data_IF_063058300798
#
_entry.id   IF_063058300798
#
_cell.length_a   1.000
_cell.length_b   1.000
_cell.length_c   1.000
_cell.angle_alpha   90.00
_cell.angle_beta   90.00
_cell.angle_gamma   90.00
#
_symmetry.space_group_name_H-M   'P 1'
#
loop_
_entity.id
_entity.type
_entity.pdbx_description
1 polymer ?
#
# COMPACT_ATOMS: atom_id res chain seq x y z
N UNK A 1 -24.20 -12.00 13.86
CA UNK A 1 -23.46 -10.93 14.45
C UNK A 1 -22.25 -11.20 12.93
N UNK A 2 -21.87 -10.04 12.82
CA UNK A 2 -20.66 -9.52 12.00
C UNK A 2 -19.46 -10.63 12.83
N UNK A 3 -18.83 -11.33 11.61
CA UNK A 3 -17.37 -11.90 12.54
C UNK A 3 -16.25 -10.83 13.03
N UNK A 4 -15.51 -10.89 13.90
CA UNK A 4 -14.96 -10.14 14.50
C UNK A 4 -13.73 -10.28 13.70
N UNK A 5 -12.89 -9.08 13.89
CA UNK A 5 -11.58 -8.69 13.07
C UNK A 5 -10.83 -9.84 13.36
N UNK A 6 -10.53 -10.44 14.28
CA UNK A 6 -10.29 -12.18 14.59
C UNK A 6 -10.38 -13.13 13.60
N UNK A 7 -11.88 -13.27 13.14
CA UNK A 7 -12.24 -13.88 11.82
C UNK A 7 -11.62 -13.56 10.67
N UNK A 8 -11.21 -12.21 10.19
CA UNK A 8 -10.94 -11.65 8.81
C UNK A 8 -9.41 -12.25 8.95
N UNK A 9 -8.61 -12.02 9.99
CA UNK A 9 -7.65 -12.19 9.91
C UNK A 9 -7.07 -14.03 10.28
N UNK A 10 -8.02 -15.00 10.53
CA UNK A 10 -7.91 -15.63 10.57
C UNK A 10 -8.37 -16.53 8.56
N UNK A 11 -9.06 -16.24 8.29
CA UNK A 11 -9.58 -15.87 6.71
C UNK A 11 -8.42 -15.19 5.83
N UNK A 12 -7.81 -14.38 6.34
CA UNK A 12 -6.80 -14.19 5.29
C UNK A 12 -5.59 -14.68 5.89
N UNK A 13 -5.11 -15.02 7.17
CA UNK A 13 -3.96 -16.06 6.90
C UNK A 13 -4.15 -17.92 6.37
N UNK A 14 -5.94 -18.09 6.23
CA UNK A 14 -5.42 -19.50 5.55
C UNK A 14 -5.93 -18.88 3.72
N UNK A 15 -6.01 -17.80 3.54
CA UNK A 15 -5.69 -18.17 2.16
C UNK A 15 -4.35 -17.75 2.07
N UNK A 16 -3.90 -17.08 2.78
CA UNK A 16 -2.04 -17.66 2.48
C UNK A 16 -1.93 -18.80 2.80
N UNK A 17 -1.97 -19.54 3.84
CA UNK A 17 -1.61 -20.82 3.69
C UNK A 17 -1.87 -21.44 2.04
N UNK A 18 -3.52 -21.93 1.50
CA UNK A 18 -3.67 -22.11 0.45
C UNK A 18 -3.32 -21.25 -0.89
N UNK A 19 -2.90 -20.25 -0.92
CA UNK A 19 -2.10 -19.68 -2.08
C UNK A 19 -0.81 -20.36 -1.90
N UNK A 20 -0.08 -20.10 -1.12
CA UNK A 20 1.38 -21.28 -0.99
C UNK A 20 1.39 -22.72 -1.31
N UNK A 21 0.18 -23.29 -0.77
CA UNK A 21 -0.10 -24.59 -0.76
C UNK A 21 -0.39 -24.97 -2.80
N UNK A 22 -1.06 -24.51 -2.67
CA UNK A 22 -1.20 -24.31 -4.34
C UNK A 22 -0.09 -24.12 -5.37
N UNK A 23 0.59 -22.71 -4.66
CA UNK A 23 2.38 -22.59 -5.56
C UNK A 23 2.86 -23.64 -5.62
N UNK A 24 3.13 -23.86 -4.61
CA UNK A 24 4.07 -25.30 -4.08
C UNK A 24 3.86 -26.94 -4.84
N UNK A 25 2.28 -26.76 -4.85
CA UNK A 25 1.86 -28.37 -5.99
C UNK A 25 1.69 -28.04 -7.24
N UNK A 26 1.91 -26.59 -7.76
CA UNK A 26 2.01 -26.24 -8.99
C UNK A 26 3.48 -26.72 -9.20
N UNK A 27 4.45 -25.95 -8.16
CA UNK A 27 6.10 -26.81 -8.71
C UNK A 27 6.63 -27.98 -8.67
N UNK A 28 5.76 -28.81 -7.80
CA UNK A 28 5.75 -30.21 -8.38
C UNK A 28 5.23 -30.72 -9.08
N UNK A 29 4.11 -30.36 -9.72
CA UNK A 29 3.25 -31.48 -10.82
C UNK A 29 3.69 -30.28 -12.16
N UNK A 30 4.45 -29.11 -12.37
CA UNK A 30 4.49 -28.45 -13.33
C UNK A 30 6.19 -27.97 -13.42
N UNK A 31 6.76 -27.87 -14.45
CA UNK A 31 8.29 -27.50 -14.65
C UNK A 31 8.10 -25.94 -15.16
N UNK A 32 8.74 -25.35 -13.83
CA UNK A 32 9.31 -23.85 -13.92
C UNK A 32 9.04 -23.33 -15.30
N UNK A 33 8.43 -22.21 -16.15
CA UNK A 33 8.60 -21.91 -16.80
C UNK A 33 9.73 -20.42 -17.05
N UNK A 34 10.02 -20.18 -16.06
CA UNK A 34 10.66 -18.94 -15.57
C UNK A 34 11.97 -19.28 -15.00
N UNK A 35 12.88 -19.16 -15.31
CA UNK A 35 14.17 -19.62 -14.62
C UNK A 35 15.11 -18.53 -14.13
N UNK A 36 14.83 -17.52 -14.13
CA UNK A 36 15.60 -16.01 -13.64
C UNK A 36 16.03 -16.62 -12.36
N UNK A 37 15.52 -17.04 -11.42
CA UNK A 37 16.07 -17.62 -10.04
C UNK A 37 17.53 -18.14 -10.24
N UNK A 38 17.78 -18.87 -11.07
CA UNK A 38 19.34 -19.39 -11.72
C UNK A 38 20.45 -18.57 -12.01
N UNK A 39 19.79 -17.40 -12.74
CA UNK A 39 20.67 -16.16 -12.62
C UNK A 39 21.39 -15.57 -11.26
N UNK A 40 22.10 -15.38 -10.79
CA UNK A 40 22.88 -15.46 -9.31
C UNK A 40 24.18 -15.33 -9.80
N UNK A 41 24.89 -14.29 -10.17
CA UNK A 41 26.03 -14.12 -10.39
C UNK A 41 26.54 -13.69 -9.00
N UNK A 42 28.04 -13.61 -8.95
CA UNK A 42 28.41 -12.97 -7.90
C UNK A 42 28.33 -11.47 -7.30
N UNK A 43 28.03 -10.65 -6.30
CA UNK A 43 28.17 -9.40 -5.82
C UNK A 43 29.47 -8.85 -6.50
N UNK A 44 28.98 -8.00 -7.21
CA UNK A 44 30.50 -6.77 -7.77
C UNK A 44 31.31 -6.08 -6.44
N UNK A 45 30.67 -5.60 -5.47
CA UNK A 45 31.46 -4.87 -4.77
C UNK A 45 31.59 -5.86 -2.87
N UNK A 46 31.74 -7.17 -3.30
CA UNK A 46 31.96 -7.85 -1.71
C UNK A 46 32.43 -8.58 -2.23
N UNK A 47 33.57 -9.35 -1.45
CA UNK A 47 34.36 -10.03 -1.20
C UNK A 47 33.50 -11.67 -1.71
N UNK A 48 33.85 -12.85 -1.82
CA UNK A 48 33.04 -13.55 -2.05
C UNK A 48 32.92 -14.31 -0.86
N UNK A 49 31.29 -14.03 -0.38
CA UNK A 49 30.94 -14.48 0.84
C UNK A 49 31.48 -16.30 0.69
N UNK A 50 32.13 -16.60 1.72
CA UNK A 50 32.07 -18.34 1.68
C UNK A 50 30.32 -19.06 1.15
N UNK A 51 30.68 -19.80 0.17
CA UNK A 51 29.96 -20.69 -0.92
C UNK A 51 28.47 -20.43 -0.05
N UNK A 52 27.63 -20.15 -0.62
CA UNK A 52 26.27 -20.85 0.05
C UNK A 52 26.02 -21.99 0.21
N UNK A 53 25.80 -23.12 1.30
CA UNK A 53 25.54 -24.18 1.59
C UNK A 53 24.54 -25.05 0.26
N UNK A 54 25.41 -25.92 -0.57
CA UNK A 54 24.45 -26.14 -1.58
C UNK A 54 24.16 -27.54 -1.17
N UNK A 55 23.28 -27.35 -0.04
CA UNK A 55 22.00 -27.71 0.28
C UNK A 55 20.66 -28.39 -0.85
N UNK A 56 19.97 -29.74 -0.97
CA UNK A 56 18.81 -29.00 -2.22
C UNK A 56 17.88 -27.84 -1.46
N UNK A 57 17.89 -28.12 0.17
CA UNK A 57 16.92 -27.10 0.53
C UNK A 57 17.29 -25.92 0.31
N UNK A 58 18.27 -25.14 0.37
CA UNK A 58 18.73 -24.32 -0.18
C UNK A 58 18.45 -23.78 -1.24
N UNK A 59 19.05 -24.82 -2.36
CA UNK A 59 18.57 -24.58 -3.53
C UNK A 59 17.01 -24.67 -3.97
N UNK A 60 16.36 -25.26 -3.40
CA UNK A 60 14.55 -25.21 -3.46
C UNK A 60 13.96 -23.89 -3.25
N UNK A 61 14.81 -23.28 -1.44
CA UNK A 61 14.12 -22.05 -1.19
C UNK A 61 14.33 -20.81 -1.91
N UNK A 62 15.58 -21.16 -2.55
CA UNK A 62 16.67 -19.67 -3.36
C UNK A 62 16.04 -19.98 -4.70
N UNK A 63 15.08 -21.17 -5.03
CA UNK A 63 14.61 -21.20 -6.74
C UNK A 63 13.31 -20.46 -6.79
N UNK A 64 12.63 -19.78 -4.89
CA UNK A 64 11.25 -19.59 -5.00
C UNK A 64 11.24 -17.76 -5.58
N UNK A 65 12.54 -17.23 -5.39
CA UNK A 65 12.62 -16.12 -6.20
C UNK A 65 12.81 -15.70 -7.83
N UNK A 66 11.42 -15.94 -7.73
CA UNK A 66 11.27 -16.14 -9.39
C UNK A 66 10.66 -14.21 -10.00
N UNK A 67 10.44 -14.43 -11.36
CA UNK A 67 9.80 -13.37 -11.90
C UNK A 67 10.62 -11.84 -11.03
N UNK A 68 9.91 -10.96 -11.01
CA UNK A 68 10.02 -9.52 -10.37
C UNK A 68 10.90 -10.03 -9.06
N UNK A 69 10.77 -11.26 -8.23
CA UNK A 69 11.27 -11.55 -6.97
C UNK A 69 12.80 -11.52 -6.93
N UNK A 70 13.31 -12.01 -7.97
CA UNK A 70 14.89 -11.74 -8.57
C UNK A 70 15.22 -10.32 -8.44
N UNK A 71 14.71 -9.18 -8.62
CA UNK A 71 14.84 -7.87 -8.42
C UNK A 71 14.87 -7.56 -7.24
N UNK A 72 14.07 -7.95 -6.07
CA UNK A 72 13.89 -7.31 -4.70
C UNK A 72 15.23 -8.51 -4.03
N UNK A 73 15.06 -9.54 -4.21
CA UNK A 73 16.15 -10.51 -3.47
C UNK A 73 17.48 -10.04 -3.98
N UNK A 74 17.86 -9.21 -5.12
CA UNK A 74 19.67 -8.72 -5.28
C UNK A 74 19.92 -7.90 -4.90
N UNK A 75 18.78 -6.56 -4.27
CA UNK A 75 19.22 -5.06 -3.96
C UNK A 75 19.47 -5.57 -2.19
N UNK A 76 18.46 -6.54 -1.82
CA UNK A 76 18.60 -7.12 -0.42
C UNK A 76 20.37 -7.43 -0.36
N UNK A 77 20.86 -8.53 -1.06
CA UNK A 77 21.71 -9.44 -0.98
C UNK A 77 23.14 -8.31 -1.19
N UNK A 78 23.52 -7.95 -2.43
CA UNK A 78 24.41 -6.88 -3.01
C UNK A 78 24.32 -5.75 -2.64
N UNK A 79 23.52 -5.36 -2.59
CA UNK A 79 22.84 -3.72 -3.04
C UNK A 79 22.92 -3.46 -3.96
N UNK A 80 21.98 -1.91 -4.07
CA UNK A 80 21.58 -1.63 -5.70
C UNK A 80 23.03 -1.58 -6.53
N UNK A 81 23.55 -2.26 -7.38
CA UNK A 81 24.56 -3.03 -8.37
C UNK A 81 24.01 -2.08 -9.59
N UNK A 82 22.65 -2.01 -10.46
CA UNK A 82 22.63 -2.02 -11.30
C UNK A 82 21.49 -0.69 -11.48
N UNK A 83 21.63 0.45 -12.26
CA UNK A 83 20.73 0.90 -13.04
C UNK A 83 19.14 0.92 -13.04
N UNK A 84 19.26 -0.45 -13.80
CA UNK A 84 17.89 -0.53 -13.98
C UNK A 84 16.71 -1.13 -12.41
N UNK A 85 17.74 -2.11 -11.70
CA UNK A 85 17.70 -2.14 -10.10
C UNK A 85 17.00 -1.05 -8.96
N UNK A 86 17.09 0.32 -9.42
CA UNK A 86 16.79 1.65 -8.91
C UNK A 86 15.01 1.52 -9.14
N UNK A 87 14.33 0.43 -10.40
CA UNK A 87 13.26 0.92 -10.00
C UNK A 87 12.42 -0.17 -9.20
N UNK A 88 12.89 -0.64 -8.39
CA UNK A 88 12.62 -1.54 -6.99
C UNK A 88 12.72 -1.22 -6.07
N UNK A 89 12.28 -0.33 -5.43
CA UNK A 89 12.22 0.76 -4.54
C UNK A 89 12.68 -0.01 -2.80
N UNK A 90 13.51 0.68 -1.78
CA UNK A 90 14.20 0.11 -1.02
C UNK A 90 13.59 -0.63 0.00
N UNK A 91 12.16 -0.59 0.44
CA UNK A 91 11.08 -1.09 1.19
C UNK A 91 11.17 -2.34 1.63
N UNK A 92 10.95 -2.75 0.72
CA UNK A 92 11.40 -4.65 0.85
C UNK A 92 12.54 -5.09 0.31
N UNK A 93 13.80 -4.36 -0.29
CA UNK A 93 14.74 -5.52 0.33
C UNK A 93 15.61 -4.87 1.16
N UNK A 94 15.32 -3.66 1.59
CA UNK A 94 15.61 -3.25 3.11
C UNK A 94 14.96 -4.26 4.52
N UNK A 95 13.76 -4.19 4.42
CA UNK A 95 13.06 -5.22 5.37
C UNK A 95 13.60 -6.93 5.13
N UNK A 96 13.69 -7.11 4.22
CA UNK A 96 14.47 -8.58 3.87
C UNK A 96 16.03 -8.93 4.35
N UNK A 97 17.11 -7.81 4.00
CA UNK A 97 18.12 -7.61 4.51
C UNK A 97 18.17 -7.37 6.08
N UNK A 98 17.24 -6.50 6.24
CA UNK A 98 16.86 -6.35 8.19
C UNK A 98 16.17 -7.73 8.74
N UNK A 99 15.82 -8.59 8.24
CA UNK A 99 15.20 -9.74 8.63
C UNK A 99 15.94 -10.89 8.88
N UNK A 100 16.72 -11.07 7.67
CA UNK A 100 17.80 -12.23 7.48
C UNK A 100 18.99 -11.80 8.57
N UNK A 101 19.45 -10.56 8.39
CA UNK A 101 19.97 -10.41 9.72
C UNK A 101 20.09 -10.63 10.70
N UNK A 102 18.86 -10.37 11.45
CA UNK A 102 18.15 -10.12 12.94
C UNK A 102 17.74 -12.10 12.85
N UNK A 103 15.98 -11.45 12.92
CA UNK A 103 15.19 -12.55 13.18
C UNK A 103 15.45 -13.91 12.58
N UNK A 104 16.28 -14.42 11.23
CA UNK A 104 16.34 -15.47 10.83
C UNK A 104 18.21 -15.73 10.58
N UNK A 105 18.70 -14.63 11.17
CA UNK A 105 20.15 -14.88 11.21
C UNK A 105 21.11 -16.64 11.64
N UNK A 106 19.95 -16.82 12.90
CA UNK A 106 20.56 -18.54 12.82
C UNK A 106 20.11 -19.15 11.98
N UNK A 107 19.42 -19.30 10.78
CA UNK A 107 19.23 -20.05 9.70
C UNK A 107 20.76 -19.56 8.47
N UNK A 108 21.11 -18.25 8.90
CA UNK A 108 21.62 -18.38 7.77
C UNK A 108 23.04 -19.37 7.39
N UNK A 109 23.83 -19.80 8.17
CA UNK A 109 24.40 -20.93 8.43
C UNK A 109 23.97 -22.35 7.25
N UNK A 110 22.94 -22.56 7.96
CA UNK A 110 22.46 -23.69 7.40
C UNK A 110 21.50 -23.92 6.09
N UNK A 111 21.11 -22.65 5.50
CA UNK A 111 20.02 -22.80 4.10
C UNK A 111 20.95 -21.65 3.69
N UNK A 112 22.39 -20.88 3.69
CA UNK A 112 22.97 -19.99 3.13
C UNK A 112 21.98 -18.60 3.15
N UNK A 113 22.67 -17.87 2.75
CA UNK A 113 22.05 -16.07 2.83
C UNK A 113 21.06 -15.66 1.68
N UNK A 114 21.38 -16.18 0.55
CA UNK A 114 19.95 -16.08 -0.43
C UNK A 114 18.70 -16.99 -0.15
N UNK A 115 18.66 -17.63 0.25
CA UNK A 115 17.79 -18.93 0.98
C UNK A 115 17.51 -18.23 2.10
N UNK A 116 17.33 -17.39 2.75
CA UNK A 116 16.96 -16.64 3.86
C UNK A 116 16.47 -15.60 4.02
N UNK A 117 16.99 -14.77 2.80
CA UNK A 117 16.31 -13.43 2.48
C UNK A 117 15.25 -13.90 1.67
N UNK A 118 15.08 -15.17 0.39
CA UNK A 118 14.13 -15.67 0.07
C UNK A 118 12.58 -15.88 0.94
N UNK A 119 13.51 -16.76 2.17
CA UNK A 119 12.12 -17.07 3.70
C UNK A 119 11.35 -15.77 3.99
N UNK A 120 12.76 -15.04 4.49
CA UNK A 120 11.85 -13.40 5.37
C UNK A 120 11.14 -12.62 4.26
N UNK A 121 11.68 -12.92 2.88
CA UNK A 121 10.05 -12.06 2.18
C UNK A 121 8.84 -13.03 2.23
N UNK A 122 8.89 -14.47 1.98
CA UNK A 122 7.62 -15.18 2.10
C UNK A 122 7.60 -14.73 3.31
N UNK A 123 7.94 -14.63 4.68
CA UNK A 123 7.06 -14.59 5.66
C UNK A 123 5.83 -12.54 5.68
N UNK A 124 7.48 -12.17 5.36
CA UNK A 124 7.01 -10.52 5.30
C UNK A 124 6.08 -10.39 5.01
N UNK A 125 6.01 -10.55 3.27
CA UNK A 125 4.59 -10.28 2.74
C UNK A 125 3.29 -11.34 3.30
N UNK A 126 3.30 -12.14 3.56
CA UNK A 126 2.03 -13.18 4.40
C UNK A 126 1.77 -12.77 5.25
N UNK A 127 2.77 -12.07 6.55
CA UNK A 127 2.24 -11.36 7.32
C UNK A 127 2.08 -10.32 7.13
N UNK A 128 2.34 -9.64 6.14
CA UNK A 128 2.03 -7.83 5.83
C UNK A 128 0.41 -7.63 5.25
N UNK A 129 0.57 -8.79 4.38
CA UNK A 129 -1.08 -8.99 4.02
C UNK A 129 -2.06 -9.37 4.90
N UNK A 130 -1.74 -9.94 5.89
CA UNK A 130 -3.09 -10.20 6.80
C UNK A 130 -3.17 -9.19 7.75
N UNK A 131 -2.15 -8.62 8.13
CA UNK A 131 -1.96 -7.18 8.54
C UNK A 131 -2.97 -6.07 7.73
N UNK A 132 -2.74 -6.14 6.17
CA UNK A 132 -3.63 -4.79 5.28
C UNK A 132 -4.69 -5.76 5.46
N UNK A 133 -5.10 -6.90 5.28
CA UNK A 133 -6.76 -7.34 5.52
C UNK A 133 -7.32 -6.96 6.90
N UNK A 134 -6.63 -6.53 8.16
CA UNK A 134 -6.97 -6.60 9.35
C UNK A 134 -7.87 -4.41 8.78
N UNK A 135 -6.32 -4.24 8.14
CA UNK A 135 -6.61 -3.07 8.15
C UNK A 135 -7.81 -2.36 7.05
N UNK A 136 -7.89 -3.24 6.15
CA UNK A 136 -8.84 -3.19 4.70
C UNK A 136 -10.50 -3.15 5.28
N UNK A 137 -10.42 -4.23 6.52
CA UNK A 137 -12.00 -4.62 7.02
C UNK A 137 -12.68 -3.71 8.07
N UNK A 138 -11.21 -3.06 9.13
CA UNK A 138 -11.49 -1.71 9.66
C UNK A 138 -12.17 -0.63 9.03
N UNK A 139 -11.04 -0.01 7.98
CA UNK A 139 -11.54 1.18 7.05
C UNK A 139 -12.76 0.63 6.79
N UNK A 140 -12.86 -0.68 5.93
CA UNK A 140 -14.39 -0.67 5.34
C UNK A 140 -15.56 -0.52 6.47
N UNK A 141 -15.26 -0.80 7.51
CA UNK A 141 -16.63 -0.94 8.75
C UNK A 141 -16.30 0.81 8.90
N UNK A 142 -15.33 1.74 8.97
CA UNK A 142 -15.53 2.89 9.17
C UNK A 142 -16.45 3.86 8.08
N UNK A 143 -15.74 3.41 6.38
CA UNK A 143 -16.07 3.74 5.24
C UNK A 143 -17.54 3.16 5.18
N UNK A 144 -17.86 2.51 5.05
CA UNK A 144 -19.44 1.70 4.94
C UNK A 144 -20.37 1.67 5.85
N UNK A 145 -19.92 1.96 6.97
CA UNK A 145 -21.25 1.26 7.96
C UNK A 145 -21.79 0.59 7.99
N UNK A 146 -21.60 -0.67 7.17
CA UNK A 146 -22.23 -2.03 7.47
C UNK A 146 -20.88 -2.97 7.41
N UNK A 147 -20.71 -3.99 8.54
CA UNK A 147 -20.08 -4.67 8.94
C UNK A 147 -20.40 -5.91 7.63
N UNK A 148 -21.43 -6.42 7.30
CA UNK A 148 -22.15 -7.50 6.09
C UNK A 148 -20.98 -6.86 4.88
N UNK A 149 -21.28 -6.11 4.98
CA UNK A 149 -20.68 -5.22 3.22
C UNK A 149 -19.44 -5.33 3.44
N UNK A 150 -18.35 -4.95 4.54
CA UNK A 150 -17.38 -5.07 4.93
C UNK A 150 -16.55 -6.06 5.03
N UNK A 151 -16.84 -7.12 5.35
CA UNK A 151 -16.64 -8.80 5.43
C UNK A 151 -16.55 -9.23 3.98
N UNK A 152 -17.66 -9.01 3.31
CA UNK A 152 -17.76 -9.48 2.33
C UNK A 152 -16.47 -8.87 1.08
N UNK A 153 -16.33 -7.63 1.50
CA UNK A 153 -15.38 -7.10 0.95
C UNK A 153 -13.78 -7.54 1.02
N UNK A 154 -13.59 -7.80 2.76
CA UNK A 154 -12.62 -8.08 3.17
C UNK A 154 -12.16 -9.92 2.71
N UNK A 155 -13.27 -10.69 2.19
CA UNK A 155 -13.29 -11.59 1.73
C UNK A 155 -12.82 -11.52 0.31
N UNK A 156 -13.09 -10.96 -0.53
CA UNK A 156 -12.57 -10.88 -1.75
C UNK A 156 -11.46 -10.11 -1.86
N UNK A 157 -11.05 -9.44 -1.10
CA UNK A 157 -9.35 -9.10 -1.17
C UNK A 157 -8.81 -9.91 -0.55
N UNK A 158 -9.27 -11.20 0.10
CA UNK A 158 -8.29 -12.18 0.91
C UNK A 158 -8.45 -13.74 -0.45
N UNK A 159 -9.46 -13.46 -1.20
CA UNK A 159 -9.10 -14.28 -2.67
C UNK A 159 -9.40 -13.71 -3.47
N UNK A 160 -8.64 -12.41 -3.96
CA UNK A 160 -8.18 -11.68 -5.34
C UNK A 160 -7.19 -12.76 -6.12
N UNK A 161 -7.44 -13.24 -7.65
CA UNK A 161 -6.72 -13.42 -8.52
C UNK A 161 -5.14 -13.27 -8.43
N UNK A 162 -4.91 -11.83 -7.88
CA UNK A 162 -3.62 -11.52 -8.04
C UNK A 162 -3.20 -11.91 -7.04
N UNK A 163 -3.80 -13.07 -5.64
CA UNK A 163 -3.06 -13.22 -4.28
C UNK A 163 -2.15 -13.49 -4.48
N UNK A 164 -0.91 -14.12 -5.82
CA UNK A 164 0.36 -14.33 -5.66
C UNK A 164 1.14 -13.13 -5.34
N UNK A 165 1.26 -12.03 -6.16
CA UNK A 165 1.37 -10.69 -5.56
C UNK A 165 1.64 -10.33 -4.20
N UNK A 166 0.93 -11.07 -3.80
CA UNK A 166 0.51 -10.75 -1.85
C UNK A 166 1.24 -11.60 -1.24
N UNK A 167 1.48 -12.79 -2.03
CA UNK A 167 2.29 -13.80 -1.18
C UNK A 167 3.30 -14.36 -1.07
N UNK A 168 4.05 -14.02 -2.84
CA UNK A 168 5.08 -14.25 -3.22
C UNK A 168 6.62 -13.05 -3.01
N UNK A 169 7.72 -13.03 -3.51
CA UNK A 169 8.63 -11.97 -3.04
C UNK A 169 8.33 -10.50 -3.68
N UNK A 170 7.49 -9.91 -3.42
CA UNK A 170 6.65 -8.58 -4.31
C UNK A 170 6.48 -7.58 -3.06
N UNK A 171 5.81 -6.42 -3.33
CA UNK A 171 6.26 -5.29 -3.16
C UNK A 171 4.90 -4.98 -2.43
N UNK A 172 3.72 -5.84 -3.55
CA UNK A 172 2.08 -5.66 -3.06
C UNK A 172 1.50 -5.66 -1.57
N UNK A 173 2.14 -6.49 -0.72
CA UNK A 173 1.53 -6.65 0.34
C UNK A 173 2.00 -5.63 1.30
N UNK A 174 3.37 -5.25 1.40
CA UNK A 174 4.08 -3.87 2.01
C UNK A 174 2.87 -2.66 1.77
N UNK A 175 2.84 -2.05 0.41
CA UNK A 175 2.44 -1.32 -0.57
C UNK A 175 0.47 -1.55 0.44
N UNK A 176 0.30 -2.47 0.00
CA UNK A 176 -1.28 -2.43 0.75
C UNK A 176 -1.23 -1.97 2.13
N UNK A 177 -0.44 -2.85 3.35
CA UNK A 177 -0.40 -2.82 4.47
C UNK A 177 -0.15 -0.90 5.09
N UNK A 178 0.83 -0.24 4.39
CA UNK A 178 1.19 0.71 4.22
C UNK A 178 -0.26 1.98 3.86
N UNK A 179 -0.57 1.61 2.63
CA UNK A 179 -1.48 2.11 1.83
C UNK A 179 -2.87 1.81 3.16
N UNK A 180 -3.14 1.12 2.99
CA UNK A 180 -4.96 0.73 3.43
C UNK A 180 -4.79 1.33 5.32
N UNK A 181 -3.29 0.93 5.63
CA UNK A 181 -3.18 1.66 7.22
C UNK A 181 -3.13 2.93 7.83
N UNK A 182 -2.52 3.58 6.91
CA UNK A 182 -2.53 5.23 5.94
C UNK A 182 -3.87 5.61 6.12
N UNK A 183 -4.74 5.20 5.11
CA UNK A 183 -5.95 5.34 5.19
C UNK A 183 -6.75 5.15 6.33
N UNK A 184 -6.64 4.02 6.95
CA UNK A 184 -7.60 4.06 8.15
C UNK A 184 -7.32 5.09 9.31
N UNK A 185 -6.00 5.56 8.94
CA UNK A 185 -5.12 6.17 10.73
C UNK A 185 -6.07 7.41 10.09
N UNK A 186 -6.13 7.88 8.81
CA UNK A 186 -6.39 9.02 8.42
C UNK A 186 -8.26 9.56 8.35
N UNK A 187 -8.79 8.39 7.97
CA UNK A 187 -10.18 8.81 8.35
C UNK A 187 -10.18 8.30 10.00
N UNK A 188 -9.46 7.68 10.66
CA UNK A 188 -9.96 8.05 12.27
C UNK A 188 -8.95 8.42 12.68
N UNK A 189 -8.38 9.77 12.59
CA UNK A 189 -8.30 11.30 13.07
C UNK A 189 -6.76 11.42 13.23
N UNK A 190 -6.05 10.21 13.41
CA UNK A 190 -5.04 10.01 13.76
C UNK A 190 -3.37 10.49 12.62
N UNK A 191 -4.05 11.90 12.18
CA UNK A 191 -3.01 12.18 11.16
C UNK A 191 -1.41 12.03 10.86
N UNK A 192 -0.71 12.08 12.11
CA UNK A 192 0.41 11.73 12.29
C UNK A 192 0.90 10.51 11.68
N UNK A 193 -0.17 9.21 12.46
CA UNK A 193 0.23 7.93 11.62
C UNK A 193 -0.09 7.64 10.32
N UNK A 194 -1.39 8.21 9.59
CA UNK A 194 -1.67 8.52 8.70
C UNK A 194 -0.47 8.95 7.58
N UNK A 195 -0.15 9.79 8.18
CA UNK A 195 1.34 10.36 6.64
C UNK A 195 2.47 9.61 7.09
N UNK A 196 2.80 9.07 8.33
CA UNK A 196 4.11 8.03 8.29
C UNK A 196 3.66 6.84 7.39
N UNK A 197 2.32 6.24 7.79
CA UNK A 197 1.95 5.04 7.09
C UNK A 197 2.03 5.13 5.54
N UNK A 198 1.50 6.06 4.92
CA UNK A 198 1.29 6.64 3.30
C UNK A 198 2.73 7.08 2.98
N UNK A 199 3.73 7.43 3.75
CA UNK A 199 5.16 8.08 3.33
C UNK A 199 5.97 6.40 3.19
N UNK A 200 5.63 5.50 4.13
CA UNK A 200 6.26 4.37 3.99
C UNK A 200 5.33 3.90 2.50
N UNK A 201 4.66 3.70 2.09
CA UNK A 201 3.79 3.20 0.74
C UNK A 201 4.57 3.68 -0.15
N UNK A 202 5.10 4.76 -0.38
CA UNK A 202 5.88 4.90 -1.10
C UNK A 202 7.26 5.02 -1.57
N UNK A 203 7.79 4.60 -0.11
CA UNK A 203 9.12 3.33 -0.09
C UNK A 203 9.22 1.77 -0.70
N UNK A 204 7.39 1.59 -1.12
CA UNK A 204 7.57 0.22 -1.26
C UNK A 204 7.45 0.06 -2.73
N UNK A 205 6.36 1.09 -3.08
CA UNK A 205 6.91 1.87 -5.01
C UNK A 205 6.14 3.36 -5.28
N UNK A 206 6.23 3.32 -6.29
CA UNK A 206 6.43 5.01 -6.41
C UNK A 206 5.20 5.53 -6.52
N UNK A 207 3.97 4.34 -6.84
CA UNK A 207 3.20 4.78 -6.68
C UNK A 207 2.36 5.30 -5.17
N UNK A 208 2.69 4.89 -4.29
CA UNK A 208 2.40 5.28 -3.01
C UNK A 208 2.60 6.88 -2.14
N UNK A 209 3.30 7.67 -3.35
CA UNK A 209 3.68 9.15 -3.66
C UNK A 209 2.19 9.84 -3.94
N UNK A 210 1.41 9.02 -4.71
CA UNK A 210 -0.33 9.57 -5.09
C UNK A 210 -0.86 9.36 -3.90
N UNK A 211 -0.82 8.62 -2.51
CA UNK A 211 -1.16 9.20 -1.65
C UNK A 211 -1.42 10.56 -0.91
N UNK A 212 -0.61 11.14 -1.41
CA UNK A 212 -0.53 12.79 -1.19
C UNK A 212 -1.59 13.67 -1.25
N UNK A 213 -2.31 12.72 -2.46
CA UNK A 213 -3.66 13.26 -2.69
C UNK A 213 -4.42 13.34 -2.26
N UNK A 214 -4.83 12.38 -1.24
CA UNK A 214 -5.22 12.42 0.17
C UNK A 214 -5.32 13.86 0.95
N UNK A 215 -4.21 13.93 1.59
CA UNK A 215 -4.07 15.48 2.24
C UNK A 215 -4.45 16.80 1.35
N UNK A 216 -3.78 16.15 -0.14
CA UNK A 216 -4.63 17.43 -0.99
C UNK A 216 -5.88 17.89 -1.37
N UNK A 217 -6.48 17.06 -0.83
CA UNK A 217 -7.67 16.77 -1.54
C UNK A 217 -8.50 17.40 0.14
N UNK A 218 -7.96 16.73 1.33
CA UNK A 218 -8.79 16.96 2.30
C UNK A 218 -8.30 18.70 2.58
N UNK A 219 -7.07 19.14 2.29
CA UNK A 219 -7.33 20.64 2.70
C UNK A 219 -7.70 21.73 1.56
N UNK A 220 -8.07 21.12 0.27
CA UNK A 220 -8.81 22.15 -0.54
C UNK A 220 -10.19 21.81 -0.12
N UNK A 221 -10.75 21.07 0.77
CA UNK A 221 -11.86 21.25 1.08
C UNK A 221 -12.46 21.75 2.66
N UNK A 222 -11.22 21.52 3.47
CA UNK A 222 -11.29 22.73 4.26
C UNK A 222 -10.95 24.26 3.93
N UNK A 223 -9.94 23.83 3.70
CA UNK A 223 -9.56 25.91 3.04
C UNK A 223 -11.06 26.28 1.71
N UNK A 224 -11.48 25.36 1.32
CA UNK A 224 -12.77 26.14 0.83
C UNK A 224 -13.75 26.25 2.04
N UNK A 225 -14.31 25.48 2.70
CA UNK A 225 -15.22 26.05 4.09
C UNK A 225 -14.57 27.26 4.80
N UNK A 226 -13.52 27.00 4.99
CA UNK A 226 -12.83 28.01 5.88
C UNK A 226 -13.21 29.40 5.56
N UNK A 227 -12.38 29.87 3.80
CA UNK A 227 -12.49 30.98 3.11
C UNK A 227 -13.89 31.18 2.98
N UNK A 228 -15.15 30.19 2.41
CA UNK A 228 -15.91 30.72 1.75
C UNK A 228 -17.66 30.27 2.81
N UNK A 229 -17.54 29.51 3.54
CA UNK A 229 -18.94 29.59 4.64
C UNK A 229 -18.27 29.96 6.07
N UNK A 230 -16.69 29.85 6.38
CA UNK A 230 -16.70 31.08 7.82
C UNK A 230 -15.94 32.08 7.53
N UNK A 231 -15.80 32.31 6.36
CA UNK A 231 -15.15 33.57 5.72
C UNK A 231 -13.99 34.09 6.87
N UNK A 232 -13.17 32.99 6.69
CA UNK A 232 -11.47 32.94 7.41
C UNK A 232 -10.72 32.43 7.17
N UNK A 233 -10.31 33.37 6.03
CA UNK A 233 -9.00 33.26 4.88
C UNK A 233 -8.01 32.82 5.96
N UNK A 234 -7.24 33.02 6.77
CA UNK A 234 -6.01 32.41 7.99
C UNK A 234 -6.63 31.34 7.71
N UNK A 235 -7.20 30.93 8.54
CA UNK A 235 -7.44 28.80 8.55
C UNK A 235 -7.79 28.49 7.37
N UNK A 236 -7.63 29.05 6.52
CA UNK A 236 -8.05 28.77 5.13
C UNK A 236 -6.45 28.20 4.53
N UNK A 237 -5.52 29.66 4.69
CA UNK A 237 -4.14 29.13 4.71
C UNK A 237 -3.53 28.08 5.33
N UNK A 238 -3.93 28.42 6.53
CA UNK A 238 -4.11 27.43 7.62
C UNK A 238 -3.84 25.54 7.45
N UNK A 239 -5.02 25.54 6.69
CA UNK A 239 -5.34 24.19 6.02
C UNK A 239 -4.96 23.67 4.61
N UNK A 240 -4.03 24.47 3.81
CA UNK A 240 -3.55 24.41 2.51
C UNK A 240 -1.88 24.59 3.46
N UNK A 241 -1.52 25.05 4.09
CA UNK A 241 -0.11 24.85 4.24
C UNK A 241 0.14 23.62 5.30
N UNK A 242 -1.02 22.82 6.36
CA UNK A 242 -0.76 21.76 6.38
C UNK A 242 -1.05 20.50 5.77
N UNK A 243 -1.72 20.53 4.52
CA UNK A 243 -2.18 19.87 3.43
C UNK A 243 -0.95 19.80 2.88
N UNK A 244 -0.09 20.83 2.17
CA UNK A 244 1.04 20.92 1.78
C UNK A 244 2.50 20.41 2.11
N UNK A 245 2.27 20.72 3.40
CA UNK A 245 3.53 19.94 4.64
C UNK A 245 3.06 18.45 4.61
N UNK A 246 2.12 17.92 4.73
CA UNK A 246 1.66 16.46 4.79
C UNK A 246 1.88 15.54 3.29
N UNK A 247 1.45 16.27 2.31
CA UNK A 247 1.72 15.78 1.29
C UNK A 247 3.09 15.96 0.74
N UNK A 248 4.27 16.92 1.08
CA UNK A 248 5.29 17.15 0.61
C UNK A 248 6.13 16.04 1.47
N UNK A 249 5.81 15.55 2.46
CA UNK A 249 6.49 14.62 3.52
C UNK A 249 6.02 13.21 2.94
N UNK A 250 4.91 12.53 2.57
CA UNK A 250 4.64 11.30 1.41
C UNK A 250 5.35 11.31 0.30
N UNK A 251 6.04 12.90 -0.39
CA UNK A 251 6.91 12.41 -1.28
C UNK A 251 8.15 12.62 -0.73
N UNK A 252 8.49 12.61 0.48
CA UNK A 252 10.00 12.76 0.74
C UNK A 252 10.75 11.17 1.03
N UNK A 253 10.32 10.17 0.91
CA UNK A 253 10.73 8.95 0.59
C UNK A 253 10.99 8.19 -0.96
N UNK A 254 10.53 9.11 -1.84
CA UNK A 254 10.41 8.47 -3.22
C UNK A 254 11.49 9.53 -3.97
N UNK A 255 11.72 10.67 -3.13
CA UNK A 255 12.82 11.55 -3.56
C UNK A 255 14.21 11.43 -3.17
N UNK A 256 14.32 11.18 -1.64
CA UNK A 256 15.55 10.31 -1.12
C UNK A 256 15.93 9.75 -1.60
N UNK A 257 15.34 8.71 -2.22
CA UNK A 257 15.22 7.29 -2.53
C UNK A 257 16.05 7.79 -4.70
N UNK A 258 15.44 8.37 -5.01
CA UNK A 258 16.19 9.56 -6.78
C UNK A 258 17.30 9.85 -6.27
N UNK A 259 17.74 10.43 -5.32
CA UNK A 259 18.65 10.98 -4.71
C UNK A 259 20.06 10.15 -4.32
N UNK A 260 19.21 9.13 -3.99
CA UNK A 260 20.47 7.55 -3.56
C UNK A 260 20.93 7.84 -4.71
N UNK A 261 20.34 7.46 -5.81
CA UNK A 261 20.75 7.12 -7.32
C UNK A 261 21.29 7.80 -7.89
N UNK A 262 21.12 9.03 -7.91
CA UNK A 262 21.54 10.14 -7.90
C UNK A 262 23.32 9.96 -7.66
N UNK A 263 23.15 10.40 -6.62
CA UNK A 263 24.43 10.34 -5.50
C UNK A 263 25.68 9.11 -6.27
N UNK A 264 24.97 7.74 -6.00
CA UNK A 264 25.58 6.82 -6.07
C UNK A 264 26.14 6.83 -8.00
N UNK A 265 25.24 6.73 -8.92
CA UNK A 265 25.69 6.45 -10.18
C UNK A 265 26.08 8.34 -10.51
N UNK A 266 25.90 9.10 -10.87
CA UNK A 266 25.85 10.27 -11.47
C UNK A 266 27.48 11.22 -10.63
N UNK A 267 27.43 11.11 -9.26
CA UNK A 267 28.25 11.50 -8.68
C UNK A 267 29.56 10.87 -7.82
N UNK A 268 29.81 9.37 -7.81
CA UNK A 268 30.67 8.81 -6.92
C UNK A 268 30.41 7.50 -8.20
N UNK A 269 29.80 7.52 -9.27
CA UNK A 269 29.79 6.63 -10.47
C UNK A 269 31.58 6.62 -11.07
N UNK A 270 32.39 5.35 -11.25
CA UNK A 270 33.56 5.64 -11.98
C UNK A 270 33.28 4.99 -13.32
N UNK A 271 32.46 5.74 -14.18
CA UNK A 271 32.27 5.79 -15.28
C UNK A 271 32.35 6.88 -16.23
N UNK A 272 33.20 6.74 -17.03
CA UNK A 272 34.23 7.74 -18.28
C UNK A 272 32.89 8.58 -18.76
N UNK A 273 31.71 7.92 -18.91
CA UNK A 273 30.45 8.68 -19.75
C UNK A 273 29.53 8.33 -18.57
N UNK A 274 28.83 10.09 -18.30
CA UNK A 274 27.98 10.45 -17.09
C UNK A 274 26.79 9.96 -18.06
N UNK A 275 25.49 9.18 -17.70
CA UNK A 275 24.38 8.72 -18.18
C UNK A 275 23.46 10.46 -18.51
N UNK A 276 22.64 9.97 -19.89
CA UNK A 276 21.98 11.24 -20.27
C UNK A 276 21.06 12.10 -19.08
N UNK A 277 20.72 11.34 -18.34
CA UNK A 277 19.56 11.96 -17.12
C UNK A 277 20.44 12.30 -16.03
N UNK A 278 21.59 12.21 -15.71
CA UNK A 278 22.40 12.96 -15.22
C UNK A 278 23.07 14.49 -15.40
N UNK A 279 22.58 14.24 -16.97
CA UNK A 279 22.87 15.86 -17.50
C UNK A 279 21.45 16.37 -17.57
N UNK A 280 20.37 16.10 -17.51
CA UNK A 280 19.49 17.03 -17.39
C UNK A 280 18.77 17.74 -16.33
N UNK A 281 18.51 18.59 -17.00
CA UNK A 281 17.69 19.92 -15.81
C UNK A 281 16.89 19.35 -14.70
N UNK A 282 16.36 18.60 -14.67
CA UNK A 282 15.91 17.55 -13.31
C UNK A 282 16.36 15.89 -14.08
N UNK A 283 17.36 15.79 -12.70
CA UNK A 283 17.92 14.31 -12.98
C UNK A 283 17.05 13.14 -12.43
N UNK A 284 15.75 12.92 -13.00
CA UNK A 284 14.67 12.17 -12.72
C UNK A 284 15.01 10.66 -13.27
N UNK A 285 15.75 9.78 -11.78
CA UNK A 285 16.30 8.47 -12.15
C UNK A 285 15.34 7.90 -12.97
N UNK A 286 14.25 7.55 -11.78
CA UNK A 286 12.71 6.49 -12.15
C UNK A 286 12.38 6.87 -13.32
N UNK A 287 12.19 8.10 -13.75
CA UNK A 287 11.66 8.61 -15.09
C UNK A 287 12.45 8.03 -16.70
N UNK A 288 13.59 8.06 -16.17
CA UNK A 288 14.82 7.50 -17.09
C UNK A 288 14.93 6.00 -17.10
N UNK A 289 14.58 5.73 -16.07
CA UNK A 289 14.40 3.82 -16.00
C UNK A 289 13.49 3.26 -17.02
N UNK A 290 12.41 3.96 -16.71
CA UNK A 290 11.04 3.62 -17.01
C UNK A 290 10.76 3.66 -18.18
N UNK A 291 11.11 4.62 -18.90
CA UNK A 291 11.13 4.74 -19.98
C UNK A 291 12.15 4.35 -21.11
N UNK A 292 13.47 3.88 -20.69
CA UNK A 292 14.93 4.10 -21.57
C UNK A 292 14.33 1.51 -21.28
N UNK A 293 14.44 1.40 -20.00
CA UNK A 293 14.27 -0.19 -19.93
C UNK A 293 12.57 -1.04 -20.17
N UNK A 294 12.02 -0.48 -19.43
CA UNK A 294 10.54 -0.75 -19.52
C UNK A 294 10.10 -0.08 -20.67
N UNK A 295 9.94 0.87 -21.38
CA UNK A 295 9.59 1.71 -22.68
C UNK A 295 8.19 2.42 -21.93
N UNK A 296 8.00 2.78 -21.00
CA UNK A 296 7.13 3.26 -20.05
C UNK A 296 6.97 5.45 -20.55
N UNK A 297 6.04 5.50 -20.98
CA UNK A 297 6.18 6.94 -21.77
C UNK A 297 4.26 7.42 -21.70
N UNK A 298 4.57 8.73 -21.46
CA UNK A 298 2.61 9.37 -22.15
C UNK A 298 1.78 8.26 -22.94
N UNK A 299 1.62 7.97 -22.79
CA UNK A 299 -0.02 7.28 -24.03
C UNK A 299 0.72 6.06 -24.84
N UNK A 300 1.95 5.77 -24.48
CA UNK A 300 2.72 4.43 -24.88
C UNK A 300 2.01 2.66 -24.77
N UNK A 301 1.66 3.08 -23.64
CA UNK A 301 0.91 1.45 -23.25
C UNK A 301 -0.63 1.58 -24.20
N UNK A 302 -1.22 2.54 -24.77
CA UNK A 302 -2.62 2.58 -25.37
C UNK A 302 -2.51 2.53 -26.82
N UNK A 303 -1.85 0.77 -26.64
CA UNK A 303 -1.90 -0.14 -28.53
C UNK A 303 -2.57 -1.10 -28.66
N UNK A 304 -3.32 -0.75 -29.94
CA UNK A 304 -3.88 -2.19 -30.28
C UNK A 304 -4.24 -3.23 -29.73
N UNK A 305 -2.96 -3.95 -29.77
CA UNK A 305 -2.46 -4.89 -29.15
C UNK A 305 -2.46 -5.07 -27.72
N UNK A 306 -2.58 -4.54 -27.18
CA UNK A 306 -3.31 -4.05 -25.31
C UNK A 306 -4.55 -4.14 -25.52
N UNK A 307 -5.48 -4.42 -26.41
CA UNK A 307 -6.78 -4.39 -26.48
C UNK A 307 -7.43 -5.76 -25.61
N UNK A 308 -6.98 -6.60 -25.57
CA UNK A 308 -7.55 -7.96 -24.63
C UNK A 308 -7.29 -7.42 -23.30
N UNK A 309 -6.26 -7.28 -23.01
CA UNK A 309 -5.85 -6.29 -21.43
C UNK A 309 -6.86 -5.16 -20.76
N UNK A 310 -7.46 -4.42 -21.78
CA UNK A 310 -8.44 -3.41 -21.71
C UNK A 310 -9.55 -4.00 -21.46
N UNK A 311 -9.72 -5.20 -22.29
CA UNK A 311 -11.07 -5.95 -22.27
C UNK A 311 -11.57 -6.38 -20.92
N UNK A 312 -10.23 -7.24 -20.59
CA UNK A 312 -10.24 -8.13 -19.42
C UNK A 312 -10.42 -7.01 -17.63
N UNK A 313 -9.80 -5.86 -18.07
CA UNK A 313 -9.78 -5.24 -17.14
C UNK A 313 -11.39 -4.05 -16.97
N UNK A 314 -11.83 -4.29 -18.27
CA UNK A 314 -13.33 -3.51 -18.21
C UNK A 314 -14.15 -3.15 -17.34
N UNK A 315 -14.59 -4.85 -16.52
CA UNK A 315 -15.67 -4.55 -15.52
C UNK A 315 -15.11 -3.58 -14.53
N UNK A 316 -14.03 -3.56 -13.87
CA UNK A 316 -13.51 -2.99 -12.80
C UNK A 316 -12.78 -1.71 -13.50
N UNK A 317 -13.00 -1.14 -14.30
CA UNK A 317 -12.77 0.14 -15.33
C UNK A 317 -13.75 0.81 -14.93
N UNK A 318 -15.08 0.53 -15.82
CA UNK A 318 -15.86 0.30 -15.43
C UNK A 318 -17.12 1.00 -13.83
N UNK A 319 -16.95 -0.04 -13.31
CA UNK A 319 -17.34 0.05 -11.71
C UNK A 319 -16.36 1.43 -11.46
N UNK A 320 -15.11 1.70 -11.42
CA UNK A 320 -14.30 3.00 -11.36
C UNK A 320 -14.58 3.90 -12.07
N UNK A 321 -14.98 4.47 -13.09
CA UNK A 321 -15.82 5.67 -13.95
C UNK A 321 -16.50 5.83 -13.45
N UNK A 322 -17.88 4.34 -13.56
CA UNK A 322 -19.07 5.13 -12.70
C UNK A 322 -18.98 5.60 -11.06
N UNK A 323 -18.12 5.53 -10.46
CA UNK A 323 -18.12 5.50 -8.91
C UNK A 323 -17.58 7.01 -8.88
N UNK A 324 -16.42 7.66 -9.65
CA UNK A 324 -16.35 9.06 -10.10
C UNK A 324 -16.80 9.60 -10.57
N UNK A 325 -17.37 9.49 -11.86
CA UNK A 325 -18.72 10.23 -12.13
C UNK A 325 -19.08 10.82 -10.79
N UNK A 326 -20.02 9.81 -10.19
CA UNK A 326 -21.00 9.71 -9.10
C UNK A 326 -20.38 10.88 -8.40
N UNK A 327 -19.12 10.36 -7.75
CA UNK A 327 -18.95 11.06 -6.80
C UNK A 327 -18.75 12.62 -6.71
N UNK A 328 -18.54 13.29 -8.45
CA UNK A 328 -17.90 14.08 -8.92
C UNK A 328 -19.71 14.64 -8.85
N UNK A 329 -20.63 14.23 -9.14
CA UNK A 329 -21.70 14.66 -9.61
C UNK A 329 -22.23 15.11 -8.03
N UNK A 330 -22.18 14.39 -7.06
CA UNK A 330 -22.61 14.42 -5.81
C UNK A 330 -21.58 15.90 -5.02
N UNK A 331 -20.01 15.81 -4.98
CA UNK A 331 -19.60 16.81 -4.84
C UNK A 331 -19.99 18.34 -5.12
N UNK A 332 -20.41 18.28 -6.06
CA UNK A 332 -20.87 19.40 -6.89
C UNK A 332 -22.01 20.01 -6.46
N UNK A 333 -23.25 19.17 -6.12
CA UNK A 333 -24.30 19.22 -5.33
C UNK A 333 -24.23 19.81 -4.10
N UNK A 334 -23.27 19.27 -3.11
CA UNK A 334 -22.55 19.83 -1.77
C UNK A 334 -22.61 20.57 -1.88
N UNK A 335 -21.63 21.05 -2.89
CA UNK A 335 -20.53 22.59 -2.94
C UNK A 335 -21.60 23.52 -3.08
N UNK A 336 -22.85 23.15 -4.05
CA UNK A 336 -23.74 24.26 -4.67
C UNK A 336 -24.97 24.35 -2.71
N UNK A 337 -25.07 23.48 -2.38
CA UNK A 337 -26.27 23.89 -1.01
C UNK A 337 -25.25 24.22 0.25
N UNK A 338 -25.07 24.87 0.61
CA UNK A 338 -24.98 25.90 2.12
C UNK A 338 -25.19 25.49 3.12
N UNK A 339 -26.28 24.69 2.97
CA UNK A 339 -26.50 24.76 4.51
C UNK A 339 -26.42 22.78 4.96
N UNK A 340 -25.76 21.54 3.82
CA UNK A 340 -25.73 20.12 4.26
C UNK A 340 -24.23 20.36 4.72
N UNK A 341 -23.47 21.41 3.94
CA UNK A 341 -21.71 21.71 4.60
C UNK A 341 -21.78 21.57 6.31
N UNK A 342 -22.45 22.45 6.54
CA UNK A 342 -22.30 22.65 7.92
C UNK A 342 -22.46 21.74 8.76
N UNK A 343 -23.46 20.70 8.43
CA UNK A 343 -23.79 19.25 9.01
C UNK A 343 -22.61 18.24 8.77
N UNK A 344 -22.06 17.94 7.22
CA UNK A 344 -20.84 17.80 7.13
C UNK A 344 -19.70 17.76 8.14
N UNK A 345 -19.66 19.28 8.01
CA UNK A 345 -18.09 19.33 9.35
C UNK A 345 -18.54 19.00 10.78
N UNK A 346 -19.83 19.38 10.92
CA UNK A 346 -19.95 18.94 12.19
C UNK A 346 -20.00 17.63 12.71
N UNK A 347 -20.34 17.07 11.53
CA UNK A 347 -20.22 15.40 11.51
C UNK A 347 -18.61 14.72 11.93
N UNK A 348 -17.70 15.64 11.33
CA UNK A 348 -16.52 15.51 11.70
C UNK A 348 -15.51 15.47 12.43
N UNK A 349 -16.46 16.93 13.28
CA UNK A 349 -15.71 17.16 14.73
C UNK A 349 -16.70 16.91 15.60
N UNK A 350 -17.54 16.65 15.87
CA UNK A 350 -18.64 15.59 16.67
C UNK A 350 -17.93 14.31 16.50
N UNK A 351 -16.82 13.62 15.45
CA UNK A 351 -16.41 12.61 14.98
C UNK A 351 -15.22 12.44 16.16
N UNK A 352 -14.28 13.29 16.03
CA UNK A 352 -13.00 13.12 16.58
C UNK A 352 -13.37 13.50 18.05
N UNK A 353 -14.31 14.13 18.57
CA UNK A 353 -14.89 14.15 20.26
C UNK A 353 -15.33 12.63 20.52
N UNK A 354 -16.25 11.89 20.16
CA UNK A 354 -16.74 10.67 20.35
C UNK A 354 -15.62 9.50 20.02
N UNK A 355 -14.82 9.55 19.27
CA UNK A 355 -13.61 8.62 19.22
C UNK A 355 -12.85 8.41 20.05
N UNK A 356 -12.59 9.36 20.56
CA UNK A 356 -11.49 9.59 22.02
C UNK A 356 -12.42 9.43 23.08
N UNK A 357 -13.32 9.93 23.26
CA UNK A 357 -13.97 9.05 24.46
C UNK A 357 -14.67 7.77 24.56
N UNK A 358 -14.28 7.10 23.23
CA UNK A 358 -14.62 5.83 23.10
C UNK A 358 -13.40 4.76 23.41
N UNK A 359 -12.07 5.51 22.98
CA UNK A 359 -11.14 4.20 23.22
C UNK A 359 -10.11 4.38 24.77
N UNK A 360 -10.57 5.27 26.20
CA UNK A 360 -10.29 4.98 27.20
C UNK A 360 -11.20 4.17 27.93
N UNK A 361 -12.06 3.40 27.60
CA UNK A 361 -12.73 2.57 28.56
C UNK A 361 -12.61 1.17 27.76
N UNK A 362 -11.28 0.34 28.07
CA UNK A 362 -11.40 -0.87 27.99
C UNK A 362 -10.04 -0.76 29.56
N UNK A 363 -10.75 -0.63 30.92
CA UNK A 363 -10.77 -2.05 32.21
C UNK A 363 -11.52 -1.30 33.24
N UNK A 364 -12.30 -2.15 33.51
CA UNK A 364 -12.50 -2.71 35.29
C UNK A 364 -13.59 -1.11 35.34
N UNK A 365 -14.93 -1.99 35.63
CA UNK A 365 -16.01 -2.23 36.83
C UNK A 365 -16.84 -3.39 36.32
N UNK A 366 -17.27 -4.56 36.26
CA UNK A 366 -18.32 -4.84 36.87
C UNK A 366 -19.46 -3.96 38.18
N UNK A 367 -20.47 -4.05 38.30
CA UNK A 367 -21.29 -3.24 38.92
C UNK A 367 -21.89 -1.51 38.82
N UNK A 368 -22.47 -1.39 38.14
CA UNK A 368 -23.32 -0.10 38.45
C UNK A 368 -24.65 -0.58 37.10
N UNK A 369 -24.97 -1.50 36.67
CA UNK A 369 -26.19 -1.99 36.14
C UNK A 369 -27.53 -1.22 37.15
N UNK A 370 -27.78 0.24 37.00
CA UNK A 370 -29.09 0.79 37.47
C UNK A 370 -29.15 2.43 36.63
N UNK A 371 -29.76 2.27 36.02
CA UNK A 371 -30.64 3.91 35.77
C UNK A 371 -29.98 4.65 34.61
N UNK A 372 -30.05 4.56 33.59
CA UNK A 372 -31.04 5.55 32.85
C UNK A 372 -31.41 5.15 31.53
N UNK A 373 -32.70 4.98 31.15
CA UNK A 373 -33.54 5.00 29.99
C UNK A 373 -34.12 6.42 29.73
N UNK A 374 -33.76 6.35 27.97
CA UNK A 374 -34.84 7.15 27.11
C UNK A 374 -34.31 8.58 26.92
N UNK A 375 -33.60 9.13 25.53
CA UNK A 375 -33.92 10.38 24.61
C UNK A 375 -32.72 9.95 24.03
N UNK A 376 -32.97 9.80 22.79
CA UNK A 376 -33.51 10.46 21.40
C UNK A 376 -33.23 9.60 19.94
N UNK A 377 -34.29 8.56 19.91
CA UNK A 377 -34.56 8.29 18.36
C UNK A 377 -34.78 9.25 17.63
N UNK A 378 -34.36 9.84 16.48
CA UNK A 378 -33.67 11.19 16.05
C UNK A 378 -32.48 11.63 15.40
N UNK A 379 -31.77 10.53 14.63
CA UNK A 379 -30.61 11.45 13.71
C UNK A 379 -29.88 10.14 12.82
N UNK A 380 -30.86 9.34 12.70
CA UNK A 380 -30.39 8.20 11.88
C UNK A 380 -30.86 8.48 10.48
N UNK A 381 -29.84 8.07 9.59
CA UNK A 381 -29.80 8.20 8.04
C UNK A 381 -29.57 9.11 7.46
N UNK A 382 -28.29 9.94 7.68
CA UNK A 382 -27.08 10.58 6.73
C UNK A 382 -25.63 10.28 6.53
N UNK A 383 -25.02 9.43 7.20
CA UNK A 383 -23.91 9.00 7.01
C UNK A 383 -23.75 7.17 6.15
N UNK A 384 -24.67 6.32 6.19
CA UNK A 384 -24.64 5.57 5.44
C UNK A 384 -25.50 5.47 3.86
N UNK A 385 -25.98 6.46 3.14
CA UNK A 385 -26.32 6.32 2.05
C UNK A 385 -25.31 6.87 0.94
N UNK A 386 -23.84 7.03 1.58
CA UNK A 386 -23.26 7.48 0.08
C UNK A 386 -22.19 6.40 -0.43
N UNK A 387 -22.15 5.54 -0.25
CA UNK A 387 -21.02 4.40 -0.73
C UNK A 387 -21.92 2.59 -0.50
N UNK A 388 -23.27 3.00 0.17
CA UNK A 388 -23.84 1.74 -0.14
C UNK A 388 -25.02 1.71 -1.47
N UNK A 389 -25.21 2.77 -1.91
CA UNK A 389 -26.01 2.91 -2.96
C UNK A 389 -25.58 2.12 -4.60
N UNK A 390 -24.42 1.67 -4.23
CA UNK A 390 -23.69 0.99 -5.18
C UNK A 390 -24.56 -0.36 -5.28
N UNK A 391 -24.99 -0.95 -4.15
CA UNK A 391 -25.21 -2.34 -3.97
C UNK A 391 -26.39 -2.70 -3.83
N UNK A 392 -27.48 -1.86 -3.85
CA UNK A 392 -28.67 -2.01 -3.46
C UNK A 392 -29.41 -1.87 -4.54
N UNK A 393 -28.90 -1.90 -6.31
CA UNK A 393 -29.96 -1.55 -7.39
C UNK A 393 -29.31 -3.17 -7.98
N UNK A 394 -28.51 -3.92 -7.39
CA UNK A 394 -28.09 -5.09 -8.38
C UNK A 394 -29.02 -6.54 -7.38
N UNK A 395 -30.34 -6.42 -6.91
CA UNK A 395 -31.52 -7.43 -6.81
C UNK A 395 -32.72 -7.28 -7.16
#
# INVERSE_FOLDING_TARGET
MAPPVAGVVRLAAASRVLVLSLYLLARLLFRPYDTSATLHPPCLSSPPLSPDPNTPVSTAISSLAVWDGVHFARPAECGYEYEQSLAFLPLLPASLALLARSLFAPLVPMLGYRAVLVLSGYVLNNVAFVVAAAYFYRLSVLILKDQKAAYRASVLFCFNPASVFYSSLYSESLYALFSLGGMFYLFSGAHTVAVIMLALSGSARSNGALNAGYFCFQALLQAYDAAVQKKRPLLAMQALVIGALCSIFIFVPFFAFQAYGYLNICVHGSSEELRPWCKAKVPLLYGFIQSHYWGVGFLRYFQVKQLPNFLLASPVLSLAVYSIVHYTKLLHRLLQTTTIHKQIITALEERSVVSYRRSDDVTILSELSAGLTKKAQGAIAISTIYILLCFERLS
#
